data_IF_411628228197
#
_entry.id   IF_411628228197
#
_cell.length_a   1.000
_cell.length_b   1.000
_cell.length_c   1.000
_cell.angle_alpha   90.00
_cell.angle_beta   90.00
_cell.angle_gamma   90.00
#
_symmetry.space_group_name_H-M   'P 1'
#
loop_
_entity.id
_entity.type
_entity.pdbx_description
1 polymer ?
#
# COMPACT_ATOMS: atom_id res chain seq x y z
N UNK A 1 -10.22 -0.25 13.61
CA UNK A 1 -9.96 0.59 14.47
C UNK A 1 -8.49 0.49 14.56
N UNK A 2 -7.95 1.58 13.64
CA UNK A 2 -6.11 1.77 14.21
C UNK A 2 -5.88 2.40 14.77
N UNK A 3 -5.38 1.33 15.68
CA UNK A 3 -4.89 1.40 17.41
C UNK A 3 -3.16 2.83 16.74
N UNK A 4 -3.82 3.88 16.92
CA UNK A 4 -2.44 5.01 17.18
C UNK A 4 -2.17 4.73 18.24
N UNK A 5 -0.53 4.41 18.26
CA UNK A 5 0.23 4.67 19.52
C UNK A 5 0.87 6.01 19.30
N UNK A 6 0.84 7.02 20.44
CA UNK A 6 1.94 7.57 20.60
C UNK A 6 2.64 8.02 21.66
N UNK A 7 3.51 8.63 21.42
CA UNK A 7 5.35 8.43 22.05
C UNK A 7 5.27 9.72 22.59
N UNK A 8 6.02 10.06 23.26
CA UNK A 8 6.73 11.20 23.99
C UNK A 8 7.85 11.93 23.63
N UNK A 9 8.11 12.95 23.30
CA UNK A 9 9.00 13.20 21.89
C UNK A 9 10.79 13.30 23.16
N UNK A 10 10.17 13.84 24.69
CA UNK A 10 10.63 14.35 25.45
C UNK A 10 11.56 13.27 26.54
N UNK A 11 10.44 12.22 26.96
CA UNK A 11 10.73 10.97 27.73
C UNK A 11 10.53 9.58 26.91
N UNK A 12 10.29 9.80 26.00
CA UNK A 12 10.17 8.24 24.76
C UNK A 12 8.99 7.17 25.29
N UNK A 13 8.18 7.50 26.27
CA UNK A 13 7.53 6.63 26.45
C UNK A 13 6.08 6.84 25.65
N UNK A 14 5.09 5.27 25.53
CA UNK A 14 4.33 4.89 24.69
C UNK A 14 3.07 4.66 25.09
N UNK A 15 1.65 5.46 24.87
CA UNK A 15 0.77 5.19 25.76
C UNK A 15 -0.47 5.25 23.94
N UNK A 16 -1.50 4.37 24.32
CA UNK A 16 -2.43 4.71 24.08
C UNK A 16 -3.02 5.81 23.42
N UNK A 17 -3.20 6.95 24.73
CA UNK A 17 -4.31 7.61 24.91
C UNK A 17 -3.18 9.27 24.60
N UNK A 18 -3.83 10.54 23.71
CA UNK A 18 -2.72 11.06 23.95
C UNK A 18 -2.87 11.86 25.26
N UNK A 19 -3.53 11.89 26.04
CA UNK A 19 -3.87 12.82 27.31
C UNK A 19 -2.87 12.95 28.73
N UNK A 20 -1.78 11.57 28.66
CA UNK A 20 -1.00 11.13 29.34
C UNK A 20 0.70 11.54 28.81
N UNK A 21 0.75 12.30 27.92
CA UNK A 21 2.43 12.76 27.20
C UNK A 21 2.15 13.91 27.72
N UNK A 22 3.67 14.59 27.62
CA UNK A 22 4.12 15.87 28.04
C UNK A 22 4.02 16.68 26.79
N UNK A 23 4.54 15.96 25.58
CA UNK A 23 5.11 16.34 24.02
C UNK A 23 4.70 15.02 23.03
N UNK A 24 3.27 15.02 23.04
CA UNK A 24 2.87 13.86 22.37
C UNK A 24 3.52 13.89 20.79
N UNK A 25 3.72 12.97 20.09
CA UNK A 25 3.89 12.73 18.62
C UNK A 25 2.76 11.41 18.28
N UNK A 26 2.52 11.20 17.21
CA UNK A 26 1.71 10.08 16.67
C UNK A 26 2.68 10.03 15.61
N UNK A 27 2.54 8.48 16.30
CA UNK A 27 3.31 7.35 15.80
C UNK A 27 2.35 6.75 14.12
N UNK A 28 2.89 6.94 12.88
CA UNK A 28 1.98 6.58 12.18
C UNK A 28 2.47 5.06 12.00
N UNK A 29 1.44 4.05 12.03
CA UNK A 29 1.61 2.73 12.11
C UNK A 29 2.24 2.60 10.88
N UNK A 30 3.43 2.17 10.51
CA UNK A 30 4.47 1.60 9.50
C UNK A 30 3.79 -0.01 9.03
N UNK A 31 3.56 0.14 7.60
CA UNK A 31 3.08 -1.12 7.08
C UNK A 31 4.42 -1.92 6.48
N UNK A 32 4.88 -2.93 7.21
CA UNK A 32 5.83 -3.55 6.40
C UNK A 32 5.98 -4.38 4.92
N UNK A 33 6.44 -4.08 4.05
CA UNK A 33 5.87 -5.01 2.73
C UNK A 33 7.10 -6.56 2.64
N UNK A 34 6.18 -7.12 2.73
CA UNK A 34 6.33 -8.75 2.94
C UNK A 34 7.42 -8.83 1.86
N UNK A 35 7.45 -8.30 0.34
CA UNK A 35 8.29 -8.30 -0.56
C UNK A 35 9.75 -7.76 -0.52
N UNK A 36 9.59 -6.51 -0.32
CA UNK A 36 10.98 -5.66 0.20
C UNK A 36 11.70 -5.57 1.48
N UNK A 37 10.87 -6.19 2.70
CA UNK A 37 11.04 -5.79 3.82
C UNK A 37 11.13 -4.24 4.31
N UNK A 38 10.75 -3.56 3.45
CA UNK A 38 10.43 -2.10 4.02
C UNK A 38 9.62 -1.47 4.35
N UNK A 39 9.55 -0.43 5.40
CA UNK A 39 8.75 -0.10 6.24
C UNK A 39 8.13 1.19 5.23
N UNK A 40 6.37 1.54 5.30
CA UNK A 40 5.66 2.60 4.36
C UNK A 40 4.37 3.08 5.26
N UNK A 41 4.17 4.16 4.98
CA UNK A 41 3.35 4.87 5.97
C UNK A 41 1.87 4.54 4.66
N UNK A 42 2.05 4.30 3.30
CA UNK A 42 1.21 3.84 2.52
C UNK A 42 1.17 2.18 2.76
N UNK A 43 -0.31 1.98 2.57
CA UNK A 43 -0.88 0.35 2.25
C UNK A 43 -0.84 -0.08 0.82
N UNK A 44 -0.39 0.90 0.40
CA UNK A 44 -0.75 0.70 -1.52
C UNK A 44 0.84 1.06 -1.86
N UNK A 45 2.06 1.00 -1.14
CA UNK A 45 3.39 1.21 -1.37
C UNK A 45 3.53 0.09 -2.38
N UNK A 46 4.08 0.23 -3.11
CA UNK A 46 5.02 -0.32 -3.86
C UNK A 46 6.60 -0.42 -4.49
N UNK A 47 7.20 -1.44 -4.11
CA UNK A 47 8.34 -1.40 -4.00
C UNK A 47 8.91 -1.62 -5.95
N UNK A 48 10.41 -1.12 -5.64
CA UNK A 48 11.02 -0.82 -6.88
C UNK A 48 11.10 -2.08 -7.26
N UNK A 49 11.38 -3.41 -6.95
CA UNK A 49 11.11 -5.31 -7.81
C UNK A 49 9.88 -5.40 -7.84
N UNK A 50 8.90 -4.85 -7.21
CA UNK A 50 7.65 -5.33 -7.44
C UNK A 50 6.76 -4.27 -9.09
N UNK A 51 7.26 -3.10 -9.08
CA UNK A 51 7.17 -2.78 -10.36
C UNK A 51 7.27 -2.99 -12.12
N UNK A 52 8.61 -3.99 -11.84
CA UNK A 52 9.10 -4.68 -12.63
C UNK A 52 8.35 -5.68 -12.66
N UNK A 53 7.40 -6.46 -12.26
CA UNK A 53 6.24 -7.46 -12.13
C UNK A 53 5.27 -7.41 -12.41
N UNK A 54 4.58 -5.70 -12.97
CA UNK A 54 3.45 -5.59 -13.01
C UNK A 54 3.11 -5.42 -14.47
N UNK A 55 2.05 -6.50 -14.35
CA UNK A 55 1.46 -6.75 -15.76
C UNK A 55 0.10 -6.11 -16.14
N UNK A 56 -0.86 -6.22 -14.76
CA UNK A 56 -2.24 -5.81 -14.90
C UNK A 56 -2.62 -4.62 -14.23
N UNK A 57 -3.54 -3.72 -14.60
CA UNK A 57 -4.17 -2.54 -13.90
C UNK A 57 -5.38 -2.89 -13.95
N UNK A 58 -6.20 -2.45 -12.44
CA UNK A 58 -7.97 -2.73 -12.67
C UNK A 58 -7.94 -1.51 -13.04
N UNK A 59 -9.31 -1.99 -14.28
CA UNK A 59 -9.57 -0.65 -14.64
C UNK A 59 -11.18 0.04 -13.65
N UNK A 60 -11.42 -0.39 -12.71
CA UNK A 60 -11.89 -0.09 -12.10
C UNK A 60 -11.67 1.15 -11.01
N UNK A 61 -10.20 0.42 -10.56
CA UNK A 61 -10.23 0.81 -9.12
C UNK A 61 -8.25 1.33 -9.55
N UNK A 62 -7.49 1.17 -10.50
CA UNK A 62 -6.22 1.75 -10.48
C UNK A 62 -5.66 0.93 -9.60
N UNK A 63 -5.47 -0.86 -9.27
CA UNK A 63 -4.76 -1.37 -8.35
C UNK A 63 -3.72 -1.93 -9.29
N UNK A 64 -2.62 -2.36 -9.10
CA UNK A 64 -1.81 -3.16 -10.02
C UNK A 64 -1.51 -4.20 -9.41
N UNK A 65 -1.21 -5.55 -10.50
CA UNK A 65 -0.95 -6.62 -9.87
C UNK A 65 -0.29 -7.43 -11.04
N UNK A 66 0.92 -8.50 -10.31
CA UNK A 66 1.57 -9.32 -11.26
C UNK A 66 0.45 -10.37 -12.09
N UNK A 67 -0.32 -10.98 -11.33
CA UNK A 67 -1.85 -11.75 -12.16
C UNK A 67 -2.99 -11.21 -11.97
N UNK A 68 -3.87 -11.22 -13.29
CA UNK A 68 -4.96 -10.55 -13.45
C UNK A 68 -6.03 -11.39 -12.05
N UNK A 69 -5.35 -12.37 -11.25
CA UNK A 69 -6.75 -13.28 -10.40
C UNK A 69 -6.47 -12.19 -8.88
N UNK A 70 -5.73 -11.21 -9.06
CA UNK A 70 -4.83 -10.50 -7.65
C UNK A 70 -5.97 -8.90 -7.70
N UNK A 71 -6.77 -8.72 -9.15
CA UNK A 71 -7.70 -7.60 -9.38
C UNK A 71 -9.46 -7.86 -9.78
N UNK A 72 -9.78 -6.89 -9.19
CA UNK A 72 -11.42 -7.15 -9.55
C UNK A 72 -12.10 -6.68 -10.85
N UNK A 73 -10.90 -6.06 -12.05
CA UNK A 73 -10.96 -5.81 -13.17
C UNK A 73 -10.20 -5.56 -13.62
N UNK A 74 -9.55 -6.94 -14.15
CA UNK A 74 -7.96 -6.64 -14.53
C UNK A 74 -8.32 -6.24 -16.14
N UNK A 75 -6.80 -5.50 -16.34
CA UNK A 75 -6.38 -5.04 -17.82
C UNK A 75 -4.96 -5.13 -17.94
N UNK A 76 -4.40 -5.96 -18.85
CA UNK A 76 -3.19 -6.16 -19.08
C UNK A 76 -2.45 -4.75 -19.50
N UNK A 77 -1.10 -4.16 -19.16
CA UNK A 77 -1.06 -2.86 -19.47
C UNK A 77 -0.36 -2.65 -20.84
N UNK A 78 0.04 -4.08 -21.63
CA UNK A 78 0.76 -3.42 -22.74
C UNK A 78 -0.65 -3.64 -24.05
N UNK A 79 -1.55 -4.42 -23.47
CA UNK A 79 -2.84 -4.56 -24.28
C UNK A 79 -3.48 -2.90 -24.22
N UNK A 80 -3.57 -2.52 -23.06
CA UNK A 80 -4.37 -1.30 -23.18
C UNK A 80 -3.61 -0.34 -23.22
N UNK A 81 -1.89 0.09 -23.78
CA UNK A 81 -1.11 0.79 -24.29
C UNK A 81 -1.33 0.66 -25.94
N UNK A 82 -1.62 -0.29 -26.41
CA UNK A 82 -1.69 -0.73 -27.87
C UNK A 82 -3.39 -0.38 -28.25
N UNK A 83 -4.07 0.41 -27.05
CA UNK A 83 -5.82 0.41 -27.45
C UNK A 83 -6.28 -0.62 -28.22
N UNK A 84 -6.27 -2.20 -28.25
CA UNK A 84 -6.29 -3.00 -28.75
C UNK A 84 -7.45 -3.76 -27.41
N UNK A 85 -9.12 -4.05 -28.51
CA UNK A 85 -9.93 -4.09 -27.38
C UNK A 85 -10.04 -5.15 -26.33
N UNK A 86 -10.79 -5.02 -25.26
CA UNK A 86 -10.36 -5.91 -23.93
C UNK A 86 -10.64 -7.58 -24.21
N UNK A 87 -9.86 -8.01 -24.67
CA UNK A 87 -9.85 -9.48 -25.00
C UNK A 87 -10.65 -9.90 -23.00
N UNK A 88 -11.76 -10.13 -23.13
CA UNK A 88 -12.93 -11.15 -21.99
C UNK A 88 -11.50 -11.96 -21.28
N UNK A 89 -10.61 -12.15 -20.73
CA UNK A 89 -9.89 -13.26 -19.88
C UNK A 89 -11.27 -13.58 -19.10
N UNK A 90 -11.90 -15.27 -20.24
CA UNK A 90 -12.57 -15.12 -19.68
C UNK A 90 -12.34 -16.95 -18.48
#
# INVERSE_FOLDING_TARGET
>A
MADTIHKCKTCGKKTEKMGHLCDPVKLKEAYVCEHCGGTSDDPRHICKPKLQQINFTCIACGRVAELPSQLCNPRDIVLMEKQEPPTRII
#
